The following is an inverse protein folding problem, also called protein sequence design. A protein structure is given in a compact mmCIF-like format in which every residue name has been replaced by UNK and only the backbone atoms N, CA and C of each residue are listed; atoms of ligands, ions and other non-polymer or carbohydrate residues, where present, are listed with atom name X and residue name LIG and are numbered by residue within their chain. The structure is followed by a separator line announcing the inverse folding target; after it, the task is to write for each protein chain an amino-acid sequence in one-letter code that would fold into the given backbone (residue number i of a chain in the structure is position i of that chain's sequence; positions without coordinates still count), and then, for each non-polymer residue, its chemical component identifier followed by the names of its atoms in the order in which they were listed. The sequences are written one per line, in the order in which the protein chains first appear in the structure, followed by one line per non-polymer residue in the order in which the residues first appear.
data_IF_668270438373
#
_entry.id   IF_668270438373
#
_cell.length_a   1.000
_cell.length_b   1.000
_cell.length_c   1.000
_cell.angle_alpha   90.00
_cell.angle_beta   90.00
_cell.angle_gamma   90.00
#
_symmetry.space_group_name_H-M   'P 1'
#
loop_
_entity.id
_entity.type
_entity.pdbx_description
1 polymer ?
#
# COMPACT_ATOMS: atom_id res chain seq x y z
N UNK A 1 -0.74 12.70 2.93
CA UNK A 1 -1.83 11.82 3.58
C UNK A 1 -2.24 10.57 3.19
N UNK A 2 -3.19 10.55 3.60
CA UNK A 2 -3.93 8.70 2.94
C UNK A 2 -5.32 9.13 1.91
N UNK A 3 -4.40 10.13 0.88
CA UNK A 3 -5.54 10.05 -0.25
C UNK A 3 -4.84 10.86 -1.05
N UNK A 4 -3.51 9.95 -1.93
CA UNK A 4 -2.52 10.90 -2.92
C UNK A 4 -3.36 11.56 -4.06
N UNK A 5 -3.23 12.32 -4.73
CA UNK A 5 -3.49 12.70 -6.03
C UNK A 5 -2.51 12.80 -6.75
N UNK A 6 -0.69 12.03 -6.78
CA UNK A 6 0.01 11.83 -7.41
C UNK A 6 0.99 10.66 -6.90
N UNK A 7 0.87 10.15 -7.78
CA UNK A 7 1.59 8.36 -7.97
C UNK A 7 3.30 8.56 -7.07
N UNK A 8 4.25 9.31 -7.66
CA UNK A 8 5.08 9.83 -7.52
C UNK A 8 5.55 11.53 -6.97
N UNK A 9 4.97 11.69 -6.13
CA UNK A 9 4.88 13.14 -5.87
C UNK A 9 5.46 13.23 -4.72
N UNK A 10 6.09 14.60 -4.44
CA UNK A 10 6.41 14.70 -3.21
C UNK A 10 5.49 15.44 -2.17
N UNK A 11 4.60 16.05 -1.22
CA UNK A 11 3.96 17.37 -0.87
C UNK A 11 4.69 18.47 -0.74
N UNK A 12 4.62 19.40 -1.23
CA UNK A 12 5.07 20.52 -1.62
C UNK A 12 4.85 21.10 0.16
N UNK A 13 4.08 20.95 1.19
CA UNK A 13 4.77 20.89 2.14
C UNK A 13 5.64 20.08 3.16
N UNK A 14 5.80 19.03 2.55
CA UNK A 14 6.88 18.46 3.63
C UNK A 14 8.18 18.83 2.82
N UNK A 15 8.34 18.99 2.05
CA UNK A 15 9.58 19.26 1.41
C UNK A 15 9.96 19.06 -0.01
N UNK A 16 10.97 18.96 -0.91
CA UNK A 16 11.39 18.49 -2.14
C UNK A 16 12.23 16.87 -2.05
N UNK A 17 12.04 16.30 -3.30
CA UNK A 17 12.60 15.22 -3.89
C UNK A 17 14.52 15.01 -3.22
N UNK A 18 14.73 16.53 -3.50
CA UNK A 18 16.40 16.65 -2.78
C UNK A 18 16.15 16.65 -1.11
N UNK A 19 15.50 16.81 -0.39
CA UNK A 19 15.41 16.96 0.95
C UNK A 19 14.94 15.54 1.46
N UNK A 20 14.16 14.86 0.77
CA UNK A 20 13.52 13.54 0.78
C UNK A 20 14.99 12.43 0.77
N UNK A 21 16.16 12.72 -0.11
CA UNK A 21 17.22 12.21 -0.10
C UNK A 21 18.06 12.20 0.40
N UNK A 22 18.35 13.27 1.21
CA UNK A 22 18.74 14.19 2.13
C UNK A 22 18.57 13.51 3.41
N UNK A 23 17.19 13.41 3.81
CA UNK A 23 16.78 12.83 5.19
C UNK A 23 17.25 11.42 5.10
N UNK A 24 17.05 10.84 3.72
CA UNK A 24 17.09 9.31 3.97
C UNK A 24 18.60 9.13 4.28
N UNK A 25 19.68 9.75 3.52
CA UNK A 25 21.39 9.36 3.71
C UNK A 25 21.71 9.24 5.09
N UNK A 26 21.10 10.93 5.27
CA UNK A 26 21.28 11.48 6.95
C UNK A 26 21.02 10.25 8.24
N UNK A 27 19.24 9.58 7.69
CA UNK A 27 19.07 8.40 8.78
C UNK A 27 20.20 7.14 8.35
N UNK A 28 20.59 6.60 6.83
CA UNK A 28 21.36 5.54 7.13
C UNK A 28 23.27 6.05 7.68
N UNK A 29 23.13 7.58 7.51
CA UNK A 29 24.52 7.50 8.27
C UNK A 29 24.36 7.50 9.97
N UNK A 30 23.52 6.84 10.47
CA UNK A 30 22.94 6.50 11.87
C UNK A 30 22.27 5.63 12.17
N UNK A 31 22.34 4.64 11.30
CA UNK A 31 22.17 3.32 10.99
C UNK A 31 20.38 3.24 11.49
N UNK A 32 19.75 4.14 10.93
CA UNK A 32 18.26 4.06 11.03
C UNK A 32 17.60 4.20 9.35
N UNK A 33 16.81 2.93 9.67
CA UNK A 33 16.18 1.98 8.26
C UNK A 33 14.79 3.19 8.38
N UNK A 34 14.60 3.22 6.67
CA UNK A 34 13.66 4.50 6.65
C UNK A 34 12.41 3.78 5.69
N UNK A 35 11.13 3.54 6.42
CA UNK A 35 10.31 2.91 5.53
C UNK A 35 9.02 3.77 4.87
N UNK A 36 8.66 3.98 3.73
CA UNK A 36 7.58 4.63 3.52
C UNK A 36 6.05 3.73 3.26
N UNK A 37 5.49 4.91 3.81
CA UNK A 37 3.62 5.02 4.45
C UNK A 37 3.17 4.62 2.74
N UNK A 38 2.81 3.58 2.42
CA UNK A 38 2.43 3.45 0.98
C UNK A 38 0.93 2.91 0.52
N UNK A 39 0.05 4.22 0.71
CA UNK A 39 -1.03 4.13 -0.21
C UNK A 39 -1.73 3.15 -1.28
N UNK A 40 -2.13 1.61 -1.12
CA UNK A 40 -2.48 1.26 -2.26
C UNK A 40 -4.01 0.62 -2.68
N UNK A 41 -4.81 1.35 -1.27
CA UNK A 41 -5.87 0.29 -1.40
C UNK A 41 -6.59 1.67 -2.43
N UNK A 42 -6.61 2.93 -2.26
CA UNK A 42 -7.24 3.69 -2.71
C UNK A 42 -6.50 5.19 -2.86
N UNK A 43 -7.38 5.74 -3.87
CA UNK A 43 -6.83 7.34 -4.15
C UNK A 43 -7.73 8.55 -4.17
N UNK A 44 -7.12 9.14 -3.86
CA UNK A 44 -8.03 10.67 -4.24
C UNK A 44 -9.31 11.08 -5.32
N UNK A 45 -10.26 11.26 -5.38
CA UNK A 45 -10.74 11.48 -7.09
C UNK A 45 -9.93 12.74 -7.79
N UNK A 46 -9.38 13.12 -7.57
CA UNK A 46 -8.42 13.94 -8.68
C UNK A 46 -7.26 13.61 -8.50
N UNK A 47 -6.48 12.23 -8.27
CA UNK A 47 -5.56 11.11 -8.46
C UNK A 47 -5.58 11.71 -10.27
N UNK A 48 -4.38 11.62 -11.16
CA UNK A 48 -4.05 11.17 -11.77
C UNK A 48 -4.42 10.01 -12.72
N UNK A 49 -4.41 8.91 -11.82
CA UNK A 49 -4.74 7.61 -12.50
C UNK A 49 -6.19 7.11 -12.80
N UNK A 50 -6.91 8.03 -11.79
CA UNK A 50 -8.26 7.59 -11.75
C UNK A 50 -9.32 8.88 -12.60
N UNK A 51 -8.78 9.63 -12.83
CA UNK A 51 -9.09 10.84 -14.16
C UNK A 51 -7.95 10.48 -15.62
N UNK A 52 -7.41 9.33 -15.89
CA UNK A 52 -7.06 9.06 -17.04
C UNK A 52 -7.83 6.98 -17.51
N UNK A 53 -7.51 6.47 -16.46
CA UNK A 53 -8.33 5.33 -16.26
C UNK A 53 -9.16 4.75 -15.35
N UNK A 54 -10.05 5.48 -15.15
CA UNK A 54 -11.31 5.75 -14.17
C UNK A 54 -11.99 3.85 -14.06
N UNK A 55 -11.81 3.35 -15.51
CA UNK A 55 -11.92 1.68 -15.53
C UNK A 55 -11.13 0.87 -14.45
N UNK A 56 -9.53 1.48 -13.94
CA UNK A 56 -8.85 1.04 -13.08
C UNK A 56 -9.55 0.60 -11.58
N UNK A 57 -10.53 1.29 -11.70
CA UNK A 57 -11.29 1.72 -9.80
C UNK A 57 -12.64 0.74 -9.88
N UNK A 58 -12.94 0.14 -9.05
CA UNK A 58 -14.26 -0.09 -8.29
C UNK A 58 -15.34 0.58 -7.91
N UNK A 59 -16.40 0.35 -8.93
CA UNK A 59 -17.69 1.61 -8.36
C UNK A 59 -18.49 0.91 -7.36
N UNK A 60 -17.85 0.63 -6.72
CA UNK A 60 -18.76 -0.02 -5.11
C UNK A 60 -19.43 1.09 -3.96
N UNK A 61 -20.08 0.56 -3.11
CA UNK A 61 -20.59 1.29 -2.23
C UNK A 61 -19.30 1.72 -1.06
N UNK A 62 -20.24 2.67 -0.33
CA UNK A 62 -19.39 3.67 0.55
C UNK A 62 -19.13 2.23 1.60
N UNK A 63 -18.07 1.91 2.41
CA UNK A 63 -17.77 0.89 3.19
C UNK A 63 -18.69 1.24 4.78
N UNK A 64 -19.02 0.49 5.43
CA UNK A 64 -20.12 0.69 6.13
C UNK A 64 -21.30 1.40 6.33
N UNK A 65 -21.65 1.86 5.01
CA UNK A 65 -23.04 2.55 5.03
C UNK A 65 -24.38 1.39 5.09
N UNK A 66 -25.68 1.32 4.81
CA UNK A 66 -26.64 0.27 4.55
C UNK A 66 -26.31 -0.58 3.43
N UNK A 67 -26.41 -1.80 3.52
CA UNK A 67 -25.81 -2.64 2.62
C UNK A 67 -24.35 -2.70 2.14
N UNK A 68 -23.73 -2.17 2.76
CA UNK A 68 -22.14 -2.39 2.43
C UNK A 68 -21.80 -3.04 3.81
N UNK A 69 -21.37 -3.74 4.14
CA UNK A 69 -20.65 -4.43 5.49
C UNK A 69 -18.88 -4.67 5.04
N UNK A 70 -18.15 -3.98 5.46
CA UNK A 70 -17.14 -3.67 5.59
C UNK A 70 -16.21 -4.96 5.68
N UNK A 71 -16.73 -6.49 6.06
CA UNK A 71 -16.35 -7.64 5.96
C UNK A 71 -16.45 -8.15 4.60
N UNK A 72 -18.20 -8.02 4.33
CA UNK A 72 -18.39 -8.55 3.02
C UNK A 72 -18.05 -7.68 1.47
N UNK A 73 -18.13 -6.44 1.71
CA UNK A 73 -17.49 -5.55 0.66
C UNK A 73 -15.84 -5.35 0.95
N UNK A 74 -15.06 -6.28 1.60
CA UNK A 74 -13.69 -5.22 2.00
C UNK A 74 -13.21 -5.17 0.61
N UNK A 75 -13.40 -6.09 -0.67
CA UNK A 75 -12.37 -5.81 -1.76
C UNK A 75 -12.85 -4.51 -2.82
N UNK A 76 -13.98 -4.18 -2.84
CA UNK A 76 -14.63 -3.34 -3.39
C UNK A 76 -15.26 -2.22 -3.21
N UNK A 77 -15.21 -1.72 -1.85
CA UNK A 77 -15.97 -0.96 -1.10
C UNK A 77 -15.03 0.75 -1.08
N UNK A 78 -16.03 1.68 -1.38
CA UNK A 78 -14.81 2.87 -1.13
C UNK A 78 -14.72 3.05 0.37
N UNK A 79 -13.95 4.24 0.92
CA UNK A 79 -13.85 4.41 2.15
C UNK A 79 -14.55 5.65 2.70
N UNK A 80 -14.52 6.68 1.54
CA UNK A 80 -15.11 7.41 1.31
C UNK A 80 -15.73 7.96 -0.12
N UNK A 81 -16.61 8.95 -1.00
CA UNK A 81 -16.84 9.31 -1.98
C UNK A 81 -15.84 9.82 -2.99
N UNK A 82 -14.79 10.31 -2.02
CA UNK A 82 -13.65 11.05 -3.28
C UNK A 82 -12.76 10.26 -2.87
N UNK A 83 -12.57 8.58 -2.49
CA UNK A 83 -11.58 8.11 -2.41
C UNK A 83 -12.15 6.96 -3.25
N UNK A 84 -11.87 6.88 -4.28
CA UNK A 84 -11.75 5.40 -5.58
C UNK A 84 -10.94 4.45 -4.89
N UNK A 85 -11.60 3.11 -5.03
CA UNK A 85 -10.90 2.26 -4.43
C UNK A 85 -10.47 1.55 -5.92
N UNK A 86 -9.03 0.58 -5.88
CA UNK A 86 -8.25 0.28 -7.12
C UNK A 86 -8.63 -1.17 -6.83
N UNK A 87 -9.07 -1.08 -8.02
CA UNK A 87 -9.27 -2.41 -8.97
C UNK A 87 -8.29 -3.48 -9.18
N UNK A 88 -7.49 -4.11 -7.95
CA UNK A 88 -6.38 -4.84 -8.33
C UNK A 88 -6.55 -5.96 -9.57
N UNK A 89 -7.71 -6.82 -9.98
CA UNK A 89 -7.95 -7.18 -10.93
C UNK A 89 -7.53 -7.00 -12.61
N UNK A 90 -7.61 -5.56 -12.22
CA UNK A 90 -7.16 -4.86 -13.63
C UNK A 90 -5.66 -4.98 -13.88
N UNK A 91 -5.29 -5.65 -14.68
CA UNK A 91 -3.99 -6.05 -15.25
C UNK A 91 -2.84 -5.14 -14.95
N UNK A 92 -3.69 -4.15 -15.51
CA UNK A 92 -2.78 -2.19 -15.52
C UNK A 92 -2.66 -1.73 -14.04
N UNK A 93 -3.46 -1.55 -13.81
CA UNK A 93 -3.91 -1.01 -12.15
C UNK A 93 -2.86 -1.72 -11.42
N UNK A 94 -2.72 -3.44 -11.43
CA UNK A 94 -1.81 -3.59 -10.67
C UNK A 94 -0.15 -3.75 -11.20
N UNK A 95 0.17 -3.88 -11.69
CA UNK A 95 1.35 -4.09 -12.57
C UNK A 95 1.99 -2.28 -12.18
N UNK A 96 1.22 -1.32 -12.79
CA UNK A 96 1.14 0.52 -12.39
C UNK A 96 1.56 0.71 -10.76
N UNK A 97 0.78 0.12 -9.82
CA UNK A 97 0.83 0.46 -8.55
C UNK A 97 1.92 -0.56 -8.05
N UNK A 98 2.45 -1.69 -8.59
CA UNK A 98 3.75 -2.20 -8.08
C UNK A 98 4.94 -1.63 -8.60
N UNK A 99 4.66 -0.97 -9.79
CA UNK A 99 5.75 -0.38 -10.75
C UNK A 99 6.15 1.09 -9.52
N UNK A 100 5.20 2.11 -9.28
CA UNK A 100 5.34 3.26 -8.31
C UNK A 100 6.10 2.25 -6.76
N UNK A 101 5.70 1.45 -6.27
CA UNK A 101 6.42 0.71 -5.30
C UNK A 101 8.00 0.72 -5.77
N UNK A 102 8.35 0.12 -5.97
CA UNK A 102 9.56 -0.48 -6.97
C UNK A 102 10.60 1.19 -6.99
N UNK A 103 9.52 2.22 -7.57
CA UNK A 103 10.45 3.41 -8.23
C UNK A 103 10.22 3.84 -6.51
N UNK A 104 10.04 3.94 -5.99
CA UNK A 104 9.82 5.03 -3.96
C UNK A 104 10.66 4.21 -3.77
N UNK A 105 11.12 2.53 -3.82
CA UNK A 105 12.03 1.98 -3.22
C UNK A 105 13.61 2.33 -3.58
N UNK A 106 13.79 2.29 -5.18
CA UNK A 106 14.88 2.76 -5.67
C UNK A 106 15.58 3.97 -5.29
N UNK A 107 13.94 5.25 -6.32
CA UNK A 107 14.75 6.35 -6.15
C UNK A 107 15.14 6.66 -4.41
N UNK A 108 14.60 6.91 -3.75
CA UNK A 108 14.80 7.36 -2.24
C UNK A 108 15.96 6.35 -1.44
N UNK A 109 16.46 5.06 -1.94
CA UNK A 109 17.16 3.80 -1.27
C UNK A 109 16.43 4.10 0.29
N UNK A 110 15.35 3.51 0.37
CA UNK A 110 14.24 3.50 1.09
C UNK A 110 14.58 1.52 1.33
N UNK A 111 14.10 1.40 3.03
CA UNK A 111 14.29 0.36 3.16
C UNK A 111 13.36 -0.39 3.34
N UNK A 112 12.04 -0.50 2.65
CA UNK A 112 11.26 -1.09 3.11
C UNK A 112 9.56 -0.25 2.93
N UNK A 113 8.23 -1.02 3.03
CA UNK A 113 7.08 -0.16 2.76
C UNK A 113 6.19 -0.83 4.13
N UNK A 114 5.40 0.17 4.55
CA UNK A 114 4.18 0.15 5.34
C UNK A 114 3.31 0.38 4.33
N UNK A 115 2.23 -0.96 3.91
CA UNK A 115 1.71 -1.00 3.14
C UNK A 115 -0.27 -0.82 3.82
N UNK A 116 -0.59 0.25 3.60
CA UNK A 116 -1.93 0.46 4.45
C UNK A 116 -3.04 -0.04 3.93
N UNK A 117 -3.91 -0.32 4.82
CA UNK A 117 -5.33 -0.67 4.61
C UNK A 117 -5.39 -2.48 3.72
N UNK A 118 -3.95 -3.04 3.64
CA UNK A 118 -3.59 -3.94 3.14
C UNK A 118 -4.87 -5.59 3.67
N UNK A 119 -5.68 -5.14 4.34
CA UNK A 119 -7.27 -6.06 4.38
C UNK A 119 -7.83 -5.44 3.34
N UNK A 120 -8.53 -4.63 2.65
CA UNK A 120 -8.73 -4.15 1.24
C UNK A 120 -8.54 -4.54 0.19
N UNK A 121 -7.37 -4.96 0.16
CA UNK A 121 -6.24 -5.30 -0.90
C UNK A 121 -6.22 -6.89 -1.34
N UNK A 122 -6.54 -7.12 -2.66
CA UNK A 122 -6.54 -8.43 -3.06
C UNK A 122 -5.59 -9.53 -2.63
N UNK A 123 -5.41 -10.19 -2.21
CA UNK A 123 -4.72 -11.26 -1.29
C UNK A 123 -3.25 -11.51 -2.40
N UNK A 124 -3.71 -11.83 -3.66
CA UNK A 124 -3.10 -12.09 -4.97
C UNK A 124 -2.16 -10.63 -5.06
N UNK A 125 -2.55 -9.65 -4.86
CA UNK A 125 -2.02 -8.72 -4.86
C UNK A 125 -0.88 -8.25 -4.50
N UNK A 126 -0.83 -8.21 -3.37
CA UNK A 126 -0.26 -8.29 -2.15
C UNK A 126 0.70 -8.77 -2.29
N UNK A 127 0.64 -10.19 -2.36
CA UNK A 127 1.76 -11.20 -2.57
C UNK A 127 2.60 -11.05 -3.76
N UNK A 128 2.09 -10.73 -5.06
CA UNK A 128 2.30 -10.37 -6.12
C UNK A 128 3.56 -8.83 -5.72
N UNK A 129 3.37 -7.87 -4.99
CA UNK A 129 3.60 -6.47 -4.53
C UNK A 129 5.23 -7.14 -3.94
N UNK A 130 5.12 -8.00 -2.92
CA UNK A 130 5.89 -8.72 -2.07
C UNK A 130 6.96 -9.75 -3.27
N UNK A 131 6.85 -10.32 -3.87
CA UNK A 131 7.34 -11.01 -4.81
C UNK A 131 7.65 -10.06 -5.69
N UNK A 132 7.54 -9.20 -6.34
CA UNK A 132 8.63 -8.11 -7.21
C UNK A 132 9.56 -7.37 -6.44
N UNK A 133 9.05 -7.53 -5.26
CA UNK A 133 10.54 -6.26 -4.52
C UNK A 133 11.32 -7.33 -4.14
N UNK A 134 11.36 -8.61 -3.32
CA UNK A 134 12.27 -9.56 -3.62
C UNK A 134 12.85 -9.52 -4.65
N UNK A 135 12.05 -9.97 -5.76
CA UNK A 135 12.49 -9.92 -7.48
C UNK A 135 13.70 -9.49 -7.21
N UNK A 136 13.65 -7.92 -7.31
CA UNK A 136 14.16 -6.66 -8.03
C UNK A 136 15.43 -6.55 -7.09
N UNK A 137 15.37 -6.79 -5.61
CA UNK A 137 16.00 -6.03 -4.63
C UNK A 137 16.89 -7.06 -4.13
N UNK A 138 16.53 -8.08 -3.38
CA UNK A 138 16.86 -9.34 -2.90
C UNK A 138 17.71 -10.56 -3.89
N UNK A 139 17.98 -10.30 -4.42
CA UNK A 139 18.87 -10.44 -5.30
C UNK A 139 20.32 -10.03 -5.44
N UNK A 140 20.35 -9.20 -4.72
CA UNK A 140 21.68 -8.33 -4.39
C UNK A 140 22.24 -8.51 -3.10
N UNK A 141 21.34 -9.54 -2.18
CA UNK A 141 21.48 -9.87 -0.52
C UNK A 141 21.44 -8.73 0.39
N UNK A 142 20.19 -7.73 0.11
CA UNK A 142 19.47 -6.89 0.83
C UNK A 142 17.80 -6.96 0.95
N UNK A 143 18.27 -7.59 2.33
CA UNK A 143 16.40 -7.54 3.17
C UNK A 143 15.89 -6.07 2.97
N UNK A 144 14.25 -6.69 2.14
CA UNK A 144 13.63 -5.27 2.51
C UNK A 144 12.42 -5.22 3.30
N UNK A 145 11.95 -4.58 4.25
CA UNK A 145 11.01 -4.94 5.34
C UNK A 145 9.89 -4.27 4.85
N UNK A 146 9.04 -5.57 4.60
CA UNK A 146 7.47 -5.20 4.37
C UNK A 146 6.27 -5.44 5.25
N UNK A 147 5.56 -4.58 5.57
CA UNK A 147 4.84 -4.48 7.13
C UNK A 147 3.29 -3.85 6.13
N UNK A 148 2.52 -5.10 6.43
CA UNK A 148 0.82 -4.71 5.95
C UNK A 148 -0.19 -4.38 7.23
N UNK A 149 -1.00 -3.11 6.94
CA UNK A 149 -1.50 -2.53 8.10
C UNK A 149 -2.88 -3.62 7.91
N UNK A 150 -3.03 -4.07 9.20
CA UNK A 150 -4.35 -4.81 9.46
C UNK A 150 -5.06 -4.41 10.74
N UNK A 151 -5.84 -3.42 10.47
CA UNK A 151 -6.59 -2.31 11.36
C UNK A 151 -7.60 -3.32 11.24
N UNK A 152 -7.67 -3.92 12.42
CA UNK A 152 -9.23 -5.19 13.16
C UNK A 152 -9.23 -4.88 14.22
N UNK A 153 -10.14 -4.25 15.05
CA UNK A 153 -10.82 -4.68 15.99
C UNK A 153 -12.11 -4.10 16.77
N UNK A 154 -12.61 -4.12 15.60
CA UNK A 154 -14.24 -3.39 15.37
C UNK A 154 -15.19 -4.42 15.51
N UNK A 155 -15.20 -5.27 14.93
CA UNK A 155 -16.53 -6.00 14.13
C UNK A 155 -16.54 -7.21 14.63
N UNK A 156 -15.48 -7.13 16.31
CA UNK A 156 -16.22 -8.71 17.13
C UNK A 156 -14.99 -10.05 16.41
N UNK A 157 -14.37 -9.51 15.98
CA UNK A 157 -12.72 -10.15 15.63
C UNK A 157 -11.66 -9.67 16.74
N UNK A 158 -11.33 -11.09 17.03
CA UNK A 158 -9.99 -10.66 18.11
C UNK A 158 -8.82 -9.61 17.05
N UNK A 159 -7.65 -9.48 17.58
CA UNK A 159 -6.36 -9.31 17.36
C UNK A 159 -5.88 -10.53 16.65
N UNK A 160 -5.83 -11.35 17.10
CA UNK A 160 -5.13 -12.95 16.68
C UNK A 160 -5.86 -13.12 15.45
N UNK A 161 -7.52 -13.37 15.35
CA UNK A 161 -8.02 -14.21 14.32
C UNK A 161 -7.80 -13.57 13.08
N UNK A 162 -7.51 -11.79 13.02
CA UNK A 162 -7.25 -11.12 12.43
C UNK A 162 -5.55 -11.45 11.75
N UNK A 163 -4.74 -11.38 12.57
CA UNK A 163 -3.75 -11.47 12.31
C UNK A 163 -3.06 -13.03 11.92
N UNK A 164 -4.06 -14.22 12.35
CA UNK A 164 -3.81 -15.28 11.66
C UNK A 164 -4.14 -15.54 10.28
N UNK A 165 -5.67 -14.48 10.29
CA UNK A 165 -5.87 -14.66 8.32
C UNK A 165 -5.29 -13.77 7.62
N UNK A 166 -4.94 -12.42 7.58
CA UNK A 166 -4.83 -11.75 7.06
C UNK A 166 -2.71 -11.72 7.20
N UNK A 167 -2.38 -11.94 8.05
CA UNK A 167 -1.00 -11.69 8.23
C UNK A 167 -0.19 -12.60 7.31
N UNK A 168 -1.07 -14.08 7.85
CA UNK A 168 -0.38 -15.37 7.29
C UNK A 168 -0.61 -15.55 6.19
N UNK A 169 -1.59 -14.88 5.36
CA UNK A 169 -2.53 -15.19 4.02
C UNK A 169 -1.18 -14.00 2.75
N UNK A 170 -1.26 -13.02 3.71
CA UNK A 170 -0.52 -12.22 2.73
C UNK A 170 0.87 -12.05 2.71
N UNK A 171 1.83 -12.87 3.94
CA UNK A 171 3.42 -12.65 4.12
C UNK A 171 3.48 -11.86 5.40
N UNK A 172 2.50 -10.55 5.49
CA UNK A 172 3.25 -9.38 6.07
C UNK A 172 3.56 -9.65 7.41
N UNK A 173 3.10 -11.10 8.12
CA UNK A 173 3.55 -11.03 9.55
C UNK A 173 4.43 -12.69 9.56
N UNK A 174 4.79 -13.06 9.05
CA UNK A 174 5.91 -14.11 9.12
C UNK A 174 6.82 -13.61 10.74
N UNK A 175 7.58 -14.90 11.15
CA UNK A 175 8.27 -14.79 12.59
C UNK A 175 9.66 -13.43 11.92
N UNK A 176 9.81 -13.50 10.40
CA UNK A 176 10.96 -12.57 10.31
C UNK A 176 10.09 -11.36 9.45
N UNK A 177 9.32 -11.03 10.27
CA UNK A 177 8.28 -9.46 10.02
C UNK A 177 8.16 -9.26 8.57
N UNK A 178 7.91 -10.85 7.33
CA UNK A 178 7.58 -11.07 6.50
C UNK A 178 6.41 -12.63 6.10
#
# INVERSE_FOLDING_TARGET
GYWPTEPRGIEPKLGTSEELHALVEAAHDHDIRVMMDFVVNHVHEQHTYYEDNPEWFNAGCICGSANCDWTEHRLDCQFTSYMPDVNWKIRDASEQFIDDALWWLETYDLDGLRVDAVKHVEDLATRNLVAQVNERFETVGTDYYLKGETAMGWAGHSLVDNQEQYGTINGYMGPDGL
#
